data_IF_237247436743
#
_entry.id   IF_237247436743
#
_cell.length_a   1.000
_cell.length_b   1.000
_cell.length_c   1.000
_cell.angle_alpha   90.00
_cell.angle_beta   90.00
_cell.angle_gamma   90.00
#
_symmetry.space_group_name_H-M   'P 1'
#
loop_
_entity.id
_entity.type
_entity.pdbx_description
1 polymer ?
#
# COMPACT_ATOMS: atom_id res chain seq x y z
N UNK A 1 8.92 -30.15 7.81
CA UNK A 1 8.28 -28.79 7.84
C UNK A 1 9.31 -28.72 8.94
N UNK A 2 10.49 -27.98 9.18
CA UNK A 2 11.85 -27.60 9.73
C UNK A 2 10.91 -27.04 11.46
N UNK A 3 10.46 -26.31 11.32
CA UNK A 3 9.71 -25.39 12.66
C UNK A 3 8.65 -25.90 13.29
N UNK A 4 8.33 -26.98 13.02
CA UNK A 4 7.58 -28.03 13.87
C UNK A 4 8.21 -28.25 14.99
N UNK A 5 9.47 -29.05 14.58
CA UNK A 5 10.46 -29.67 15.53
C UNK A 5 11.34 -28.92 16.43
N UNK A 6 11.19 -27.37 15.94
CA UNK A 6 12.02 -26.36 17.02
C UNK A 6 11.10 -25.99 17.90
N UNK A 7 9.74 -26.03 17.84
CA UNK A 7 8.39 -25.53 18.82
C UNK A 7 8.17 -26.43 20.02
N UNK A 8 8.25 -27.86 19.57
CA UNK A 8 8.58 -28.81 20.02
C UNK A 8 9.69 -29.13 21.43
N UNK A 9 10.72 -28.92 20.87
CA UNK A 9 11.87 -28.69 21.63
C UNK A 9 12.01 -27.50 22.65
N UNK A 10 11.35 -26.23 22.61
CA UNK A 10 11.19 -25.43 23.43
C UNK A 10 9.71 -25.81 23.73
N UNK A 11 9.20 -26.98 25.09
CA UNK A 11 7.81 -26.98 25.45
C UNK A 11 6.79 -26.24 25.01
N UNK A 12 6.22 -25.42 23.67
CA UNK A 12 5.28 -25.20 23.24
C UNK A 12 4.71 -26.29 22.51
N UNK A 13 3.13 -26.74 23.62
CA UNK A 13 2.39 -27.57 22.22
C UNK A 13 1.82 -26.86 21.54
N UNK A 14 2.05 -27.19 19.70
CA UNK A 14 1.80 -26.75 18.88
C UNK A 14 0.31 -26.45 18.85
N UNK A 15 -0.44 -27.57 19.36
CA UNK A 15 -2.06 -27.76 19.50
C UNK A 15 -2.84 -26.05 20.01
N UNK A 16 -2.02 -25.44 20.51
CA UNK A 16 -2.95 -23.83 20.90
C UNK A 16 -2.19 -23.04 19.63
N UNK A 17 -1.81 -23.01 19.20
CA UNK A 17 -1.53 -22.07 17.52
C UNK A 17 -2.65 -22.25 16.46
N UNK A 18 -3.87 -23.25 16.64
CA UNK A 18 -4.84 -23.45 15.43
C UNK A 18 -6.19 -23.98 16.44
N UNK A 19 -7.28 -23.28 15.93
CA UNK A 19 -8.15 -23.78 16.85
C UNK A 19 -8.36 -25.22 17.02
N UNK A 20 -9.17 -25.11 18.08
CA UNK A 20 -9.05 -27.03 18.58
C UNK A 20 -9.69 -28.04 16.86
N UNK A 21 -8.81 -28.82 16.72
CA UNK A 21 -9.13 -29.43 16.08
C UNK A 21 -10.41 -30.20 16.33
N UNK A 22 -11.75 -29.99 15.76
CA UNK A 22 -12.99 -30.22 15.92
C UNK A 22 -13.27 -31.40 15.26
N UNK A 23 -13.07 -32.55 16.65
CA UNK A 23 -13.59 -33.57 15.93
C UNK A 23 -14.45 -34.32 15.23
N UNK A 24 -15.04 -35.04 14.15
CA UNK A 24 -15.78 -35.15 13.44
C UNK A 24 -17.28 -35.29 14.01
N UNK A 25 -17.02 -36.03 15.58
CA UNK A 25 -17.87 -36.31 16.20
C UNK A 25 -18.96 -34.97 16.37
N UNK A 26 -18.33 -34.00 16.76
CA UNK A 26 -18.96 -32.61 17.45
C UNK A 26 -19.25 -31.59 16.38
N UNK A 27 -18.69 -32.05 15.05
CA UNK A 27 -19.59 -31.33 13.40
C UNK A 27 -20.60 -31.74 13.25
N UNK A 28 -20.95 -33.42 13.46
CA UNK A 28 -21.69 -34.18 13.12
C UNK A 28 -22.79 -33.58 14.60
N UNK A 29 -22.50 -33.22 15.39
CA UNK A 29 -23.79 -33.24 16.82
C UNK A 29 -24.17 -31.98 16.20
N UNK A 30 -22.92 -30.82 16.02
CA UNK A 30 -24.20 -29.28 16.12
C UNK A 30 -24.85 -28.91 14.42
N UNK A 31 -24.38 -29.99 13.17
CA UNK A 31 -25.41 -29.50 12.27
C UNK A 31 -26.62 -29.94 12.58
N UNK A 32 -27.71 -29.17 11.56
CA UNK A 32 -29.10 -29.39 11.86
C UNK A 32 -29.72 -30.56 11.28
N UNK A 33 -30.28 -31.37 11.24
CA UNK A 33 -30.89 -32.44 11.07
C UNK A 33 -31.14 -32.31 9.42
N UNK A 34 -32.04 -31.04 9.18
CA UNK A 34 -32.08 -30.71 7.67
C UNK A 34 -31.16 -31.14 6.72
N UNK A 35 -29.91 -30.38 7.53
CA UNK A 35 -28.72 -30.78 6.17
C UNK A 35 -28.00 -31.95 6.31
N UNK A 36 -28.36 -32.67 7.46
CA UNK A 36 -28.10 -34.25 7.37
C UNK A 36 -29.07 -35.15 5.84
N UNK A 37 -29.97 -34.86 5.85
CA UNK A 37 -31.28 -35.33 4.91
C UNK A 37 -30.01 -35.26 3.17
N UNK A 38 -29.75 -34.19 2.94
CA UNK A 38 -28.88 -33.76 1.77
C UNK A 38 -27.44 -34.42 1.84
N UNK A 39 -27.50 -36.05 1.12
CA UNK A 39 -25.96 -36.48 1.35
C UNK A 39 -24.59 -35.84 -0.22
N UNK A 40 -25.44 -35.25 -0.88
CA UNK A 40 -24.54 -34.33 -1.67
C UNK A 40 -23.98 -33.08 -1.00
N UNK A 41 -24.99 -32.69 -0.32
CA UNK A 41 -24.12 -31.22 0.52
C UNK A 41 -22.88 -31.67 1.25
N UNK A 42 -23.45 -32.66 2.17
CA UNK A 42 -22.35 -33.27 3.37
C UNK A 42 -21.25 -34.21 2.68
N UNK A 43 -21.65 -34.25 1.66
CA UNK A 43 -20.68 -35.12 0.66
C UNK A 43 -19.43 -34.20 0.31
N UNK A 44 -19.80 -32.83 -0.06
CA UNK A 44 -18.92 -31.35 -0.25
C UNK A 44 -18.40 -30.83 0.52
N UNK A 45 -19.15 -30.62 2.04
CA UNK A 45 -18.49 -30.31 3.46
C UNK A 45 -17.77 -30.92 3.13
N UNK A 46 -17.77 -32.67 3.62
CA UNK A 46 -16.33 -33.72 4.11
C UNK A 46 -15.07 -33.66 3.33
N UNK A 47 -15.86 -33.18 2.00
CA UNK A 47 -14.55 -33.58 0.95
C UNK A 47 -13.60 -31.94 0.85
N UNK A 48 -14.20 -31.54 1.09
CA UNK A 48 -13.53 -29.69 0.88
C UNK A 48 -12.77 -29.05 2.16
N UNK A 49 -13.93 -29.61 3.18
CA UNK A 49 -13.40 -28.95 4.18
C UNK A 49 -12.28 -29.51 5.71
N UNK A 50 -12.26 -30.75 5.43
CA UNK A 50 -11.65 -31.65 6.14
C UNK A 50 -10.15 -32.09 5.28
N UNK A 51 -9.98 -31.90 4.10
CA UNK A 51 -9.07 -32.13 3.05
C UNK A 51 -8.01 -30.87 2.71
N UNK A 52 -8.40 -29.54 2.92
CA UNK A 52 -7.10 -28.47 3.12
C UNK A 52 -6.65 -28.20 2.22
N UNK A 53 -7.42 -28.41 0.82
CA UNK A 53 -7.04 -28.08 -0.68
C UNK A 53 -7.30 -26.74 -1.08
N UNK A 54 -6.80 -25.87 -1.33
CA UNK A 54 -7.30 -24.34 -1.49
C UNK A 54 -7.30 -24.09 -3.16
N UNK A 55 -8.45 -24.48 -3.72
CA UNK A 55 -9.03 -24.51 -4.56
C UNK A 55 -10.58 -23.37 -4.73
N UNK A 56 -10.55 -22.55 -4.94
CA UNK A 56 -11.95 -21.62 -4.98
C UNK A 56 -12.97 -21.67 -4.14
N UNK A 57 -13.18 -21.16 -3.14
CA UNK A 57 -14.60 -21.89 -2.20
C UNK A 57 -15.86 -21.02 -2.97
N UNK A 58 -16.77 -21.61 -2.76
CA UNK A 58 -18.10 -21.11 -2.81
C UNK A 58 -18.30 -21.56 -1.55
N UNK A 59 -18.52 -20.67 -0.50
CA UNK A 59 -19.03 -20.73 1.01
C UNK A 59 -20.11 -21.35 1.10
N UNK A 60 -20.03 -22.65 1.91
CA UNK A 60 -21.25 -23.20 2.29
C UNK A 60 -21.87 -22.60 3.62
N UNK A 61 -23.18 -22.54 4.02
CA UNK A 61 -23.61 -22.30 4.93
C UNK A 61 -22.73 -21.87 6.38
N UNK A 62 -22.28 -23.33 6.31
CA UNK A 62 -21.53 -23.21 7.39
C UNK A 62 -20.20 -22.87 7.93
N UNK A 63 -19.66 -22.24 7.06
CA UNK A 63 -18.62 -21.25 7.22
C UNK A 63 -19.04 -19.86 7.93
N UNK A 64 -20.59 -19.45 7.50
CA UNK A 64 -21.00 -18.17 7.94
C UNK A 64 -21.20 -18.15 9.55
N UNK A 65 -20.90 -19.64 10.60
CA UNK A 65 -20.94 -19.85 12.07
C UNK A 65 -19.92 -19.65 12.17
N UNK A 66 -18.79 -20.17 11.88
CA UNK A 66 -17.48 -19.92 11.82
C UNK A 66 -16.92 -18.08 11.81
N UNK A 67 -17.43 -17.65 11.07
CA UNK A 67 -17.10 -16.26 10.45
C UNK A 67 -17.50 -15.31 11.40
N UNK A 68 -18.84 -15.99 12.11
CA UNK A 68 -19.63 -14.94 13.54
C UNK A 68 -19.05 -15.27 14.60
N UNK A 69 -18.49 -16.27 14.60
CA UNK A 69 -17.17 -16.88 15.80
C UNK A 69 -15.80 -16.19 15.62
N UNK A 70 -15.58 -16.20 14.82
CA UNK A 70 -13.97 -16.07 14.84
C UNK A 70 -13.59 -15.18 13.77
N UNK A 71 -14.19 -14.52 12.83
CA UNK A 71 -14.27 -13.42 11.51
C UNK A 71 -13.73 -14.40 10.45
N UNK A 72 -14.28 -13.52 9.28
CA UNK A 72 -13.71 -14.30 8.32
C UNK A 72 -12.54 -13.64 7.80
N UNK A 73 -11.50 -14.99 7.17
CA UNK A 73 -10.46 -14.76 6.96
C UNK A 73 -10.15 -14.02 5.52
N UNK A 74 -9.60 -12.89 5.64
CA UNK A 74 -8.80 -12.27 4.69
C UNK A 74 -8.43 -13.66 3.77
N UNK A 75 -8.58 -13.43 2.35
CA UNK A 75 -8.33 -14.53 1.24
C UNK A 75 -6.88 -13.94 1.20
N UNK A 76 -6.16 -12.71 0.95
CA UNK A 76 -5.12 -12.10 0.51
C UNK A 76 -4.01 -12.56 1.88
N UNK A 77 -2.87 -13.23 1.30
CA UNK A 77 -1.42 -13.11 2.09
C UNK A 77 -1.07 -11.53 3.08
N UNK A 78 -2.15 -11.01 3.98
CA UNK A 78 -0.94 -9.82 4.50
C UNK A 78 -0.17 -9.64 4.88
N UNK A 79 0.37 -10.24 5.53
CA UNK A 79 2.25 -10.65 5.67
C UNK A 79 3.04 -9.99 4.26
N UNK A 80 2.45 -11.14 3.57
CA UNK A 80 3.25 -10.97 2.64
C UNK A 80 3.43 -9.11 2.11
N UNK A 81 2.26 -8.70 1.99
CA UNK A 81 1.94 -7.14 1.43
C UNK A 81 3.35 -6.22 2.44
N UNK A 82 2.87 -6.65 3.81
CA UNK A 82 3.87 -5.95 4.60
C UNK A 82 5.13 -6.25 4.55
N UNK A 83 5.82 -7.41 4.30
CA UNK A 83 6.85 -7.43 3.32
C UNK A 83 7.31 -6.78 2.29
N UNK A 84 6.56 -6.94 1.24
CA UNK A 84 6.62 -6.31 -0.03
C UNK A 84 6.86 -4.76 0.03
N UNK A 85 5.82 -3.82 1.10
CA UNK A 85 6.26 -3.11 1.50
C UNK A 85 7.21 -2.11 2.32
N UNK A 86 7.67 -3.40 3.08
CA UNK A 86 9.11 -3.03 3.77
C UNK A 86 9.98 -2.98 3.15
N UNK A 87 10.54 -3.89 2.06
CA UNK A 87 11.73 -4.43 2.02
C UNK A 87 12.23 -4.31 0.58
N UNK A 88 10.73 -3.45 -0.18
CA UNK A 88 11.11 -3.47 -1.67
C UNK A 88 11.01 -1.38 -2.39
N UNK A 89 11.92 -1.03 -2.44
CA UNK A 89 12.61 0.24 -2.15
C UNK A 89 11.45 1.33 -2.67
N UNK A 90 11.46 0.81 -4.21
CA UNK A 90 10.49 1.47 -5.08
C UNK A 90 9.20 1.30 -4.69
N UNK A 91 8.28 0.43 -4.42
CA UNK A 91 7.09 0.05 -3.86
C UNK A 91 6.80 1.10 -2.21
N UNK A 92 7.79 1.04 -1.44
CA UNK A 92 7.90 1.79 -0.74
C UNK A 92 7.69 3.68 -0.55
N UNK A 93 8.47 3.63 -1.61
CA UNK A 93 8.85 5.54 -2.24
C UNK A 93 7.27 5.60 -2.86
N UNK A 94 6.72 4.75 -3.48
CA UNK A 94 5.51 5.09 -4.17
C UNK A 94 4.59 5.33 -3.26
N UNK A 95 3.92 4.51 -2.11
CA UNK A 95 2.88 4.76 -1.19
C UNK A 95 3.13 5.74 -0.34
N UNK A 96 4.56 5.93 -0.08
CA UNK A 96 4.58 7.17 1.00
C UNK A 96 4.55 8.69 -0.02
N UNK A 97 4.93 8.34 -1.34
CA UNK A 97 4.66 9.52 -1.90
C UNK A 97 3.19 10.49 -1.83
N UNK A 98 2.65 9.04 -2.14
CA UNK A 98 1.08 9.19 -2.50
C UNK A 98 0.17 9.41 -1.36
N UNK A 99 0.62 8.93 -0.04
CA UNK A 99 0.02 9.00 1.56
C UNK A 99 0.25 10.69 1.54
N UNK A 100 1.67 10.55 1.90
CA UNK A 100 2.31 11.91 2.30
C UNK A 100 1.58 13.32 1.25
N UNK A 101 0.48 13.23 -0.58
CA UNK A 101 0.30 14.31 -1.05
C UNK A 101 -0.65 14.11 -0.76
N UNK A 102 -1.50 13.11 -0.54
CA UNK A 102 -3.20 12.94 0.11
C UNK A 102 -3.38 13.83 1.37
N UNK A 103 -2.35 13.80 2.29
CA UNK A 103 -2.66 13.88 3.52
C UNK A 103 -1.89 15.03 4.10
N UNK A 104 -1.05 15.25 3.42
CA UNK A 104 -0.08 16.48 4.19
C UNK A 104 -0.61 17.76 4.32
N UNK A 105 -1.09 18.45 3.19
CA UNK A 105 -2.32 19.28 3.57
C UNK A 105 -3.50 19.72 4.33
N UNK A 106 -3.84 18.45 4.55
CA UNK A 106 -5.23 18.28 5.71
C UNK A 106 -6.11 18.71 5.29
N UNK A 107 -7.49 18.67 5.91
CA UNK A 107 -8.47 19.31 5.41
C UNK A 107 -8.95 20.39 6.74
N UNK A 108 -10.39 20.88 6.08
CA UNK A 108 -11.23 22.23 7.23
C UNK A 108 -12.83 21.08 7.18
N UNK A 109 -12.99 21.84 8.19
CA UNK A 109 -14.42 21.57 8.54
C UNK A 109 -15.59 22.44 7.86
N UNK A 110 -16.57 21.91 6.81
CA UNK A 110 -17.18 23.10 6.40
C UNK A 110 -18.89 22.63 6.59
N UNK A 111 -19.78 23.38 7.21
CA UNK A 111 -21.33 22.88 7.67
C UNK A 111 -21.59 22.66 8.89
N UNK A 112 -22.79 22.59 9.55
CA UNK A 112 -23.14 22.28 10.92
C UNK A 112 -22.73 23.49 11.88
N UNK A 113 -23.01 23.22 12.92
CA UNK A 113 -23.01 24.81 13.81
C UNK A 113 -21.79 25.28 14.14
N UNK A 114 -21.54 26.18 14.22
CA UNK A 114 -19.81 27.03 14.43
C UNK A 114 -19.62 26.36 15.35
N UNK A 115 -20.16 25.98 16.83
CA UNK A 115 -19.87 25.52 18.08
C UNK A 115 -19.24 24.24 18.10
N UNK A 116 -20.45 23.52 17.41
CA UNK A 116 -19.68 21.92 17.19
C UNK A 116 -18.73 21.63 16.17
N UNK A 117 -18.55 22.68 15.31
CA UNK A 117 -17.08 22.85 14.52
C UNK A 117 -15.93 23.05 14.93
N UNK A 118 -15.83 24.32 15.85
CA UNK A 118 -14.80 24.57 16.67
C UNK A 118 -14.47 23.41 17.70
N UNK A 119 -15.55 23.14 18.30
CA UNK A 119 -15.19 21.87 19.38
C UNK A 119 -14.73 20.60 19.25
N UNK A 120 -15.30 20.23 17.51
CA UNK A 120 -14.54 19.12 16.61
C UNK A 120 -12.61 19.04 15.94
N UNK A 121 -13.01 20.94 16.08
CA UNK A 121 -11.65 20.82 15.29
C UNK A 121 -10.47 20.50 16.63
N UNK A 122 -10.83 21.23 17.32
CA UNK A 122 -9.95 21.27 18.56
C UNK A 122 -9.69 19.74 19.63
N UNK A 123 -10.58 18.99 19.01
CA UNK A 123 -10.70 17.58 19.89
C UNK A 123 -9.65 17.00 18.51
N UNK A 124 -9.85 17.56 17.53
CA UNK A 124 -9.54 16.62 16.41
C UNK A 124 -7.45 17.14 15.90
N UNK A 125 -7.29 17.78 16.78
CA UNK A 125 -5.88 18.40 16.50
C UNK A 125 -5.25 17.91 17.97
N UNK A 126 -6.03 17.74 19.18
CA UNK A 126 -5.67 17.60 20.50
C UNK A 126 -5.25 15.37 20.01
N UNK A 127 -6.04 14.91 18.99
CA UNK A 127 -5.37 13.77 18.81
C UNK A 127 -4.44 13.74 17.99
N UNK A 128 -3.96 14.85 17.21
CA UNK A 128 -3.19 14.27 16.04
C UNK A 128 -3.52 13.84 15.02
N UNK A 129 -4.88 13.93 14.54
CA UNK A 129 -5.65 13.19 13.51
C UNK A 129 -5.04 12.85 12.46
N UNK A 130 -4.05 13.85 11.88
CA UNK A 130 -3.09 13.69 10.52
C UNK A 130 -2.65 12.55 10.63
N UNK A 131 -1.75 12.53 11.98
CA UNK A 131 -1.10 11.35 11.86
C UNK A 131 -1.42 10.12 11.89
N UNK A 132 -2.36 10.16 12.78
CA UNK A 132 -3.14 8.53 12.26
C UNK A 132 -4.03 8.83 11.28
N UNK A 133 -4.16 9.42 9.93
CA UNK A 133 -4.68 9.59 9.11
C UNK A 133 -3.71 9.10 7.96
N UNK A 134 -2.13 9.52 8.19
CA UNK A 134 -1.26 8.66 7.28
C UNK A 134 -0.97 7.80 7.64
N UNK A 135 -1.09 6.88 8.78
CA UNK A 135 -1.00 5.22 9.23
C UNK A 135 -1.98 4.80 8.35
N UNK A 136 -3.35 5.14 8.53
CA UNK A 136 -4.64 4.41 7.73
C UNK A 136 -4.46 4.63 6.26
N UNK A 137 -4.06 5.81 5.55
CA UNK A 137 -3.63 5.64 4.32
C UNK A 137 -2.81 4.90 3.83
N UNK A 138 -1.94 4.55 4.56
CA UNK A 138 -0.35 3.56 4.24
C UNK A 138 -1.36 2.01 4.25
N UNK A 139 -2.12 1.76 5.26
CA UNK A 139 -2.80 0.66 5.36
C UNK A 139 -3.32 0.16 4.67
N UNK A 140 -4.52 1.36 4.33
CA UNK A 140 -5.11 1.19 2.99
C UNK A 140 -4.90 0.70 2.25
N UNK A 141 -3.97 1.26 1.28
CA UNK A 141 -2.76 1.12 -0.08
C UNK A 141 -2.53 -0.28 0.31
N UNK A 142 -1.68 -0.72 1.12
CA UNK A 142 -0.47 -1.65 1.73
C UNK A 142 -1.70 -2.97 2.07
N UNK A 143 -2.59 -2.91 2.68
CA UNK A 143 -3.71 -4.23 3.08
C UNK A 143 -4.60 -4.10 2.48
N UNK A 144 -5.33 -3.19 2.13
CA UNK A 144 -6.48 -2.86 1.24
C UNK A 144 -7.78 -2.02 2.33
N UNK A 145 -6.73 -2.63 3.67
CA UNK A 145 -7.95 -2.28 4.69
C UNK A 145 -6.94 -1.85 5.79
N UNK A 146 -7.84 -1.05 6.48
CA UNK A 146 -7.11 -0.15 8.09
C UNK A 146 -8.52 -0.23 9.24
N UNK A 147 -8.21 0.14 10.35
CA UNK A 147 -8.58 -0.36 11.46
C UNK A 147 -8.16 0.65 12.31
N UNK A 148 -9.01 1.40 12.91
CA UNK A 148 -8.74 2.57 14.03
C UNK A 148 -9.62 2.14 15.25
N UNK A 149 -9.35 1.61 15.94
CA UNK A 149 -10.28 1.34 17.17
C UNK A 149 -10.42 3.10 18.06
N UNK A 150 -11.95 3.02 18.16
CA UNK A 150 -12.25 4.09 19.05
C UNK A 150 -12.33 3.91 20.27
N UNK A 151 -11.53 4.41 21.27
CA UNK A 151 -10.96 3.99 22.84
C UNK A 151 -12.52 5.14 23.14
N UNK A 152 -13.22 4.47 24.09
CA UNK A 152 -14.31 5.29 25.30
C UNK A 152 -13.31 4.52 26.80
N UNK A 153 -13.86 6.01 27.20
CA UNK A 153 -13.72 6.27 28.58
C UNK A 153 -14.98 4.98 29.14
N UNK A 154 -14.30 4.67 30.37
CA UNK A 154 -14.86 3.80 31.05
C UNK A 154 -16.22 4.22 32.51
N UNK A 155 -15.77 5.35 32.55
CA UNK A 155 -16.91 6.23 33.53
C UNK A 155 -18.43 7.01 32.62
N UNK A 156 -17.90 7.21 31.21
CA UNK A 156 -18.66 8.28 30.36
C UNK A 156 -19.07 7.94 29.00
N UNK A 157 -18.27 6.80 29.00
CA UNK A 157 -18.68 5.85 27.46
C UNK A 157 -18.37 6.76 26.10
N UNK A 158 -17.81 7.58 26.38
CA UNK A 158 -17.65 9.27 25.60
C UNK A 158 -16.07 8.37 24.57
N UNK A 159 -16.05 8.89 23.32
CA UNK A 159 -14.72 8.52 22.59
C UNK A 159 -13.84 9.39 23.53
N UNK A 160 -12.55 9.09 24.00
CA UNK A 160 -11.54 9.73 24.32
C UNK A 160 -10.32 9.95 23.21
N UNK A 161 -10.09 8.84 22.86
CA UNK A 161 -8.87 8.82 22.08
C UNK A 161 -8.96 7.69 20.39
N UNK A 162 -7.83 7.92 19.92
CA UNK A 162 -8.30 6.90 18.87
C UNK A 162 -6.75 6.27 18.48
N UNK A 163 -7.01 4.94 18.19
CA UNK A 163 -5.83 3.79 17.95
C UNK A 163 -5.86 3.32 16.71
N UNK A 164 -4.62 3.49 16.11
CA UNK A 164 -4.64 2.07 14.78
C UNK A 164 -4.56 0.86 15.32
N UNK A 165 -4.87 -0.27 14.83
CA UNK A 165 -5.06 -1.64 14.52
C UNK A 165 -4.06 -2.04 13.75
N UNK A 166 -3.22 -2.74 13.87
CA UNK A 166 -2.50 -3.66 12.69
C UNK A 166 -3.29 -4.76 12.05
N UNK A 167 -3.74 -4.46 10.38
CA UNK A 167 -5.02 -5.19 9.59
C UNK A 167 -4.34 -6.50 9.84
N UNK A 168 -3.01 -7.09 10.04
CA UNK A 168 -2.91 -8.14 10.07
C UNK A 168 -3.56 -9.54 10.85
N UNK A 169 -3.96 -8.68 12.16
CA UNK A 169 -4.46 -9.18 13.18
C UNK A 169 -5.62 -9.04 13.17
N UNK A 170 -6.29 -8.67 12.29
CA UNK A 170 -7.47 -7.87 12.61
C UNK A 170 -8.55 -8.89 11.38
N UNK A 171 -9.48 -9.53 11.94
CA UNK A 171 -10.56 -9.98 11.56
C UNK A 171 -12.14 -9.71 11.49
N UNK A 172 -12.82 -9.77 10.66
CA UNK A 172 -14.34 -8.99 10.51
C UNK A 172 -15.13 -9.76 10.74
N UNK A 173 -16.03 -10.23 11.84
CA UNK A 173 -17.22 -10.73 11.91
C UNK A 173 -18.52 -10.27 11.25
N UNK A 174 -19.11 -11.04 10.79
CA UNK A 174 -19.92 -11.00 9.97
C UNK A 174 -21.31 -12.04 10.04
N UNK A 175 -22.75 -11.49 10.17
CA UNK A 175 -23.69 -12.56 9.83
C UNK A 175 -24.06 -13.39 8.38
N UNK A 176 -25.00 -14.60 8.29
CA UNK A 176 -24.99 -14.92 7.30
C UNK A 176 -25.50 -13.88 5.98
N UNK A 177 -25.71 -12.90 6.34
CA UNK A 177 -26.42 -12.06 5.26
C UNK A 177 -25.30 -11.09 4.84
N UNK A 178 -23.54 -11.48 5.06
CA UNK A 178 -22.79 -10.21 4.81
C UNK A 178 -22.55 -9.19 5.75
N UNK A 179 -23.72 -8.92 6.98
CA UNK A 179 -23.49 -7.31 7.92
C UNK A 179 -22.62 -7.53 9.00
N UNK A 180 -21.66 -6.58 9.27
CA UNK A 180 -20.77 -6.55 9.90
C UNK A 180 -21.17 -6.57 11.52
N UNK A 181 -20.89 -7.98 12.28
CA UNK A 181 -21.30 -7.52 13.76
C UNK A 181 -20.66 -7.01 14.57
N UNK A 182 -19.20 -7.15 14.20
CA UNK A 182 -17.70 -6.48 14.56
C UNK A 182 -16.71 -6.85 14.49
N UNK A 183 -15.56 -6.94 14.98
CA UNK A 183 -14.11 -7.29 14.98
C UNK A 183 -13.74 -7.93 15.55
N UNK A 184 -12.84 -9.24 15.39
CA UNK A 184 -11.36 -9.76 15.96
C UNK A 184 -10.43 -9.31 15.81
N UNK A 185 -9.61 -9.48 17.25
CA UNK A 185 -7.93 -8.71 17.14
C UNK A 185 -7.44 -10.16 17.68
N UNK A 186 -6.47 -10.72 16.99
CA UNK A 186 -6.32 -11.99 17.14
C UNK A 186 -4.43 -12.01 17.33
N UNK A 187 -4.49 -11.08 18.25
CA UNK A 187 -2.90 -10.69 18.49
C UNK A 187 -2.74 -11.30 19.68
N UNK A 188 -3.48 -11.56 20.75
CA UNK A 188 -3.77 -11.87 22.30
C UNK A 188 -4.72 -13.66 22.37
N UNK A 189 -4.18 -14.26 23.55
CA UNK A 189 -4.99 -15.22 23.77
C UNK A 189 -5.57 -15.12 25.19
N UNK A 190 -6.78 -14.57 25.57
CA UNK A 190 -7.43 -15.13 24.53
C UNK A 190 -7.85 -13.73 23.20
N UNK A 191 -8.44 -14.02 22.27
CA UNK A 191 -8.90 -12.55 21.26
C UNK A 191 -9.38 -11.45 22.18
N UNK A 192 -9.45 -10.40 21.42
CA UNK A 192 -9.66 -9.48 22.12
C UNK A 192 -11.12 -8.69 20.80
N UNK A 193 -12.73 -8.85 21.47
CA UNK A 193 -13.20 -8.75 20.11
C UNK A 193 -13.88 -7.31 20.22
N UNK A 194 -14.24 -7.05 19.09
CA UNK A 194 -14.73 -5.16 19.46
C UNK A 194 -16.06 -5.39 18.69
N UNK A 195 -16.62 -4.45 19.24
CA UNK A 195 -18.29 -4.18 18.51
C UNK A 195 -17.89 -2.99 16.99
N UNK A 196 -19.06 -3.25 16.19
CA UNK A 196 -18.97 -2.85 15.19
C UNK A 196 -18.70 -1.20 15.18
N UNK A 197 -19.20 -0.60 16.55
CA UNK A 197 -19.40 0.97 16.85
C UNK A 197 -18.05 1.26 17.15
N UNK A 198 -17.62 0.51 17.40
CA UNK A 198 -15.98 0.94 18.38
C UNK A 198 -14.55 0.57 17.22
N UNK A 199 -14.93 0.48 15.99
CA UNK A 199 -13.83 0.06 15.50
C UNK A 199 -14.66 0.69 13.91
N UNK A 200 -13.47 2.18 13.92
CA UNK A 200 -13.61 2.58 12.51
C UNK A 200 -12.70 1.68 10.97
N UNK A 201 -13.72 1.32 10.27
CA UNK A 201 -12.96 0.33 8.83
C UNK A 201 -12.27 0.99 8.04
N UNK A 202 -11.88 1.93 7.18
CA UNK A 202 -11.54 2.09 6.10
C UNK A 202 -11.60 0.83 5.17
N UNK A 203 -11.48 0.95 3.80
CA UNK A 203 -11.71 -0.20 2.73
C UNK A 203 -11.34 0.71 1.63
N UNK A 204 -10.17 0.35 0.48
CA UNK A 204 -9.73 0.14 -0.21
C UNK A 204 -10.28 -0.98 -1.75
N UNK A 205 -11.32 -0.20 -2.64
CA UNK A 205 -11.10 -1.36 -3.91
C UNK A 205 -12.20 -2.59 -3.50
N UNK A 206 -13.20 -2.20 -2.62
CA UNK A 206 -14.11 -3.22 -2.05
C UNK A 206 -14.87 -3.58 -3.21
N UNK A 207 -15.01 -4.64 -3.00
CA UNK A 207 -15.47 -5.80 -3.91
C UNK A 207 -17.10 -6.58 -3.41
N UNK A 208 -18.06 -6.69 -4.65
CA UNK A 208 -19.34 -6.76 -4.07
C UNK A 208 -19.15 -8.76 -4.38
N UNK A 209 -17.90 -9.48 -3.79
CA UNK A 209 -18.05 -11.09 -4.28
C UNK A 209 -18.14 -11.76 -2.50
N UNK A 210 -18.80 -12.48 -2.48
CA UNK A 210 -19.02 -13.04 -1.00
C UNK A 210 -17.66 -12.79 -0.38
N UNK A 211 -17.21 -13.62 -0.60
CA UNK A 211 -15.67 -13.56 -0.17
C UNK A 211 -14.72 -12.42 0.39
N UNK A 212 -14.66 -11.72 -0.54
CA UNK A 212 -14.02 -10.29 -0.43
C UNK A 212 -15.22 -9.19 0.11
N UNK A 213 -16.03 -9.44 0.45
CA UNK A 213 -17.61 -7.87 0.54
C UNK A 213 -17.53 -7.71 1.71
N UNK A 214 -16.01 -8.55 2.65
CA UNK A 214 -16.34 -7.72 3.85
C UNK A 214 -14.77 -6.65 3.65
N UNK A 215 -14.24 -7.40 2.73
CA UNK A 215 -12.38 -6.47 2.89
C UNK A 215 -12.59 -5.72 1.59
N UNK A 216 -11.37 -4.82 1.80
CA UNK A 216 -10.95 -3.92 0.92
C UNK A 216 -10.04 -5.11 -0.23
N UNK A 217 -9.36 -4.66 -1.29
CA UNK A 217 -8.40 -4.94 -2.04
C UNK A 217 -6.92 -4.22 -1.80
N UNK A 218 -5.69 -5.08 -1.75
CA UNK A 218 -4.56 -4.13 -1.55
C UNK A 218 -4.40 -3.71 -2.84
N UNK A 219 -3.60 -2.54 -3.06
CA UNK A 219 -3.12 -2.45 -4.00
C UNK A 219 -1.71 -3.09 -4.26
N UNK A 220 -1.19 -3.70 -3.73
CA UNK A 220 -0.05 -4.24 -3.57
C UNK A 220 -0.60 -5.99 -4.17
N UNK A 221 -1.38 -6.13 -4.64
CA UNK A 221 -2.09 -7.65 -4.67
C UNK A 221 -1.14 -7.73 -6.41
N UNK A 222 -1.37 -7.69 -7.46
CA UNK A 222 -0.71 -7.66 -8.46
C UNK A 222 0.36 -7.70 -8.57
N UNK A 223 1.35 -7.13 -7.80
CA UNK A 223 2.47 -6.83 -7.70
C UNK A 223 3.47 -8.15 -7.05
N UNK A 224 2.73 -8.94 -6.47
CA UNK A 224 3.18 -10.14 -5.31
C UNK A 224 3.93 -11.05 -6.79
N UNK A 225 3.56 -11.21 -7.95
CA UNK A 225 3.78 -12.00 -8.98
C UNK A 225 5.15 -11.56 -9.69
N UNK A 226 4.90 -9.98 -9.48
CA UNK A 226 5.65 -9.17 -10.81
C UNK A 226 6.90 -8.29 -10.20
N UNK A 227 6.78 -8.71 -8.69
CA UNK A 227 7.99 -8.45 -7.87
C UNK A 227 8.72 -9.56 -7.76
N UNK A 228 8.29 -10.89 -7.54
CA UNK A 228 8.88 -12.00 -7.47
C UNK A 228 9.89 -12.11 -8.61
N UNK A 229 9.31 -12.22 -10.05
CA UNK A 229 10.00 -11.99 -10.86
C UNK A 229 10.82 -11.07 -11.44
N UNK A 230 10.93 -10.23 -10.46
CA UNK A 230 12.03 -8.79 -10.48
C UNK A 230 12.83 -9.14 -9.67
N UNK A 231 12.56 -10.03 -8.61
CA UNK A 231 13.76 -10.28 -7.72
C UNK A 231 14.30 -11.56 -8.05
N UNK A 232 13.87 -12.43 -8.91
CA UNK A 232 14.45 -13.36 -9.10
C UNK A 232 15.34 -13.13 -10.71
N UNK A 233 15.07 -12.30 -11.50
CA UNK A 233 16.02 -11.88 -12.31
C UNK A 233 16.91 -10.96 -12.07
N UNK A 234 16.57 -10.44 -10.41
CA UNK A 234 17.59 -9.70 -10.17
C UNK A 234 18.91 -10.63 -9.51
N UNK A 235 18.27 -11.59 -8.91
CA UNK A 235 19.34 -12.81 -8.59
C UNK A 235 20.17 -13.24 -9.34
N UNK A 236 19.62 -13.88 -10.71
CA UNK A 236 20.09 -13.88 -11.74
C UNK A 236 21.07 -13.56 -12.47
N UNK A 237 20.42 -11.98 -12.51
CA UNK A 237 22.02 -11.33 -12.73
C UNK A 237 23.27 -11.01 -12.11
N UNK A 238 23.03 -11.44 -10.98
CA UNK A 238 24.01 -11.20 -10.28
C UNK A 238 24.91 -12.40 -10.13
N UNK A 239 23.95 -13.50 -10.40
CA UNK A 239 25.50 -14.66 -10.59
C UNK A 239 25.60 -14.40 -12.29
N UNK A 240 24.86 -14.04 -13.30
CA UNK A 240 25.74 -13.39 -14.47
C UNK A 240 26.65 -12.92 -14.04
N UNK A 241 27.29 -11.41 -13.82
CA UNK A 241 27.83 -10.74 -13.45
C UNK A 241 28.69 -10.82 -12.83
N UNK A 242 28.88 -12.01 -11.53
CA UNK A 242 29.76 -12.92 -10.75
C UNK A 242 30.68 -13.46 -11.88
N UNK A 243 29.63 -14.76 -13.00
CA UNK A 243 30.48 -15.36 -13.60
C UNK A 243 31.27 -14.51 -14.81
N UNK A 244 30.88 -13.71 -15.65
CA UNK A 244 31.26 -12.38 -16.28
C UNK A 244 32.93 -11.99 -15.46
N UNK A 245 32.42 -11.50 -14.21
CA UNK A 245 33.93 -10.70 -13.07
C UNK A 245 34.88 -12.45 -13.29
N UNK A 246 34.78 -13.17 -13.13
CA UNK A 246 35.28 -14.80 -13.07
C UNK A 246 35.22 -15.71 -14.31
N UNK A 247 35.25 -15.51 -15.51
CA UNK A 247 35.03 -16.34 -16.21
C UNK A 247 35.66 -18.13 -16.35
N UNK A 248 35.03 -18.99 -16.40
CA UNK A 248 35.37 -20.21 -16.21
C UNK A 248 36.55 -20.13 -17.17
N UNK A 249 37.52 -20.81 -16.77
CA UNK A 249 38.69 -20.95 -17.35
C UNK A 249 38.58 -22.29 -18.28
N UNK A 250 38.87 -23.60 -18.96
CA UNK A 250 39.01 -24.35 -19.55
C UNK A 250 40.89 -24.27 -19.95
N UNK A 251 41.35 -24.99 -18.61
CA UNK A 251 42.96 -25.09 -19.14
C UNK A 251 43.12 -26.16 -19.49
N UNK A 252 43.81 -26.45 -20.10
CA UNK A 252 44.23 -28.02 -21.38
C UNK A 252 45.45 -27.76 -21.19
N UNK A 253 45.84 -29.29 -20.72
CA UNK A 253 47.62 -28.88 -20.79
C UNK A 253 47.98 -30.56 -21.26
N UNK A 254 49.01 -30.58 -21.73
CA UNK A 254 49.54 -31.46 -22.85
C UNK A 254 49.44 -31.22 -24.72
N UNK A 255 49.92 -32.15 -25.16
CA UNK A 255 49.83 -32.52 -26.61
C UNK A 255 49.47 -34.02 -26.82
N UNK A 256 48.15 -34.48 -27.54
CA UNK A 256 48.30 -35.54 -28.08
C UNK A 256 49.66 -36.98 -27.79
N UNK A 257 50.47 -36.19 -28.22
CA UNK A 257 51.85 -36.57 -28.33
C UNK A 257 52.66 -36.87 -26.71
N UNK A 258 52.51 -35.66 -25.93
CA UNK A 258 52.94 -35.72 -25.00
C UNK A 258 51.92 -35.43 -23.96
N UNK A 259 50.92 -35.89 -23.12
CA UNK A 259 50.07 -35.83 -22.44
C UNK A 259 50.57 -35.26 -20.98
N UNK A 260 49.61 -34.62 -20.57
CA UNK A 260 50.30 -34.55 -18.71
C UNK A 260 50.15 -35.79 -17.91
N UNK A 261 51.28 -35.75 -16.92
CA UNK A 261 51.14 -36.80 -15.89
C UNK A 261 50.00 -36.16 -14.69
N UNK A 262 49.37 -37.30 -14.37
CA UNK A 262 48.41 -36.96 -13.20
C UNK A 262 48.94 -35.71 -11.97
N UNK A 263 50.51 -35.87 -11.71
CA UNK A 263 51.03 -34.83 -10.67
C UNK A 263 51.63 -33.63 -11.53
N UNK A 264 51.37 -33.57 -12.68
CA UNK A 264 51.51 -31.82 -13.56
C UNK A 264 49.74 -31.97 -13.63
N UNK A 265 49.18 -32.29 -13.78
CA UNK A 265 47.91 -31.80 -13.62
C UNK A 265 47.38 -31.12 -12.31
N UNK A 266 47.79 -32.14 -11.19
CA UNK A 266 47.44 -31.35 -9.87
C UNK A 266 48.09 -30.24 -9.46
N UNK A 267 49.29 -29.86 -9.95
CA UNK A 267 50.36 -28.77 -9.82
C UNK A 267 49.35 -27.34 -10.56
N UNK A 268 49.20 -28.28 -11.92
CA UNK A 268 48.18 -27.02 -12.60
C UNK A 268 47.18 -26.35 -11.97
N UNK A 269 45.93 -27.14 -11.62
CA UNK A 269 45.03 -26.91 -10.75
C UNK A 269 45.26 -26.16 -9.93
N UNK A 270 46.09 -26.31 -8.87
CA UNK A 270 46.68 -25.82 -7.42
C UNK A 270 47.36 -24.46 -8.05
N UNK A 271 47.90 -24.27 -9.62
CA UNK A 271 48.54 -22.51 -9.93
C UNK A 271 46.93 -21.99 -10.04
N UNK A 272 45.98 -22.86 -10.29
CA UNK A 272 44.23 -21.89 -10.91
C UNK A 272 43.48 -21.67 -9.74
N UNK A 273 44.43 -22.92 -8.61
CA UNK A 273 42.53 -22.47 -7.81
C UNK A 273 42.74 -21.28 -7.04
N UNK A 274 44.01 -20.74 -6.70
CA UNK A 274 44.02 -19.27 -6.13
C UNK A 274 43.74 -18.47 -6.88
N UNK A 275 43.12 -17.91 -8.08
CA UNK A 275 43.53 -17.05 -8.79
C UNK A 275 43.05 -15.83 -8.68
N UNK A 276 43.35 -14.63 -8.03
CA UNK A 276 42.73 -13.41 -7.97
C UNK A 276 41.93 -13.11 -9.92
N UNK A 277 40.86 -12.48 -9.72
CA UNK A 277 40.77 -11.37 -10.87
C UNK A 277 41.67 -10.40 -10.88
N UNK A 278 41.93 -10.16 -12.54
CA UNK A 278 42.97 -9.74 -12.66
C UNK A 278 44.52 -10.11 -12.47
N UNK A 279 44.70 -11.54 -11.99
CA UNK A 279 46.18 -11.53 -12.09
C UNK A 279 46.91 -12.39 -13.55
N UNK A 280 47.82 -12.23 -13.59
CA UNK A 280 48.43 -12.81 -14.93
C UNK A 280 49.31 -13.96 -14.91
N UNK A 281 48.73 -15.14 -15.52
CA UNK A 281 49.14 -16.34 -15.29
C UNK A 281 50.38 -16.63 -16.43
N UNK A 282 51.43 -17.16 -16.02
CA UNK A 282 52.61 -16.91 -17.48
C UNK A 282 52.42 -18.87 -17.03
N UNK A 283 52.22 -19.43 -18.18
CA UNK A 283 52.06 -21.41 -18.44
C UNK A 283 53.05 -21.23 -19.48
N UNK A 284 53.66 -22.12 -19.29
CA UNK A 284 54.26 -23.32 -20.37
C UNK A 284 53.58 -23.01 -22.24
N UNK A 285 53.98 -23.08 -23.06
CA UNK A 285 53.81 -22.92 -24.37
C UNK A 285 53.24 -24.38 -24.89
N UNK A 286 52.63 -25.35 -23.84
CA UNK A 286 52.38 -26.42 -24.09
C UNK A 286 50.52 -26.73 -23.28
N UNK A 287 50.35 -25.59 -22.48
CA UNK A 287 49.40 -25.43 -22.16
C UNK A 287 48.48 -24.24 -22.67
N UNK A 288 47.54 -24.45 -23.20
CA UNK A 288 45.98 -23.55 -23.56
C UNK A 288 44.95 -23.05 -22.59
N UNK A 289 44.78 -22.13 -22.68
CA UNK A 289 43.74 -21.88 -21.59
C UNK A 289 42.48 -20.87 -22.36
N UNK A 290 41.71 -21.39 -22.85
CA UNK A 290 40.24 -21.45 -23.21
C UNK A 290 39.35 -20.51 -22.09
N UNK A 291 39.02 -19.29 -22.60
CA UNK A 291 38.24 -18.68 -21.72
C UNK A 291 36.49 -19.08 -22.30
N UNK A 292 35.65 -19.93 -21.64
CA UNK A 292 34.38 -20.60 -21.95
C UNK A 292 33.73 -19.13 -22.08
N UNK A 293 32.89 -18.84 -23.39
CA UNK A 293 31.97 -17.74 -23.57
C UNK A 293 31.15 -17.77 -23.12
N UNK A 294 30.69 -16.87 -22.19
CA UNK A 294 29.12 -16.76 -21.44
C UNK A 294 28.45 -17.37 -22.65
N UNK A 295 27.24 -17.96 -22.48
CA UNK A 295 25.94 -18.34 -23.45
C UNK A 295 24.98 -17.21 -24.08
N UNK A 296 25.46 -16.33 -23.04
CA UNK A 296 24.43 -15.22 -22.61
C UNK A 296 24.33 -13.70 -23.73
N UNK A 297 25.03 -14.07 -24.93
CA UNK A 297 25.03 -13.22 -25.70
C UNK A 297 23.78 -12.87 -26.61
N UNK A 298 22.55 -13.64 -26.67
CA UNK A 298 21.61 -12.98 -26.74
C UNK A 298 19.96 -13.54 -26.34
N UNK A 299 20.19 -13.19 -25.21
CA UNK A 299 19.34 -12.87 -23.93
C UNK A 299 19.16 -11.46 -23.76
N UNK A 300 18.42 -10.83 -24.21
CA UNK A 300 18.01 -9.26 -23.47
C UNK A 300 17.49 -9.53 -22.65
N UNK A 301 17.91 -9.33 -21.37
CA UNK A 301 17.50 -9.12 -19.93
C UNK A 301 17.03 -7.82 -19.57
N UNK A 302 17.59 -7.13 -20.11
CA UNK A 302 17.12 -5.45 -19.44
C UNK A 302 16.08 -5.35 -20.23
N UNK A 303 15.48 -6.08 -21.66
CA UNK A 303 14.01 -5.46 -21.89
C UNK A 303 13.08 -6.23 -21.09
N UNK A 304 13.52 -7.60 -20.72
CA UNK A 304 12.43 -8.40 -19.31
C UNK A 304 12.47 -7.38 -18.11
N UNK A 305 13.64 -6.98 -17.99
CA UNK A 305 13.44 -5.92 -16.48
C UNK A 305 12.28 -4.71 -16.54
N UNK A 306 12.78 -3.88 -18.09
CA UNK A 306 11.94 -3.02 -18.44
C UNK A 306 10.79 -3.54 -18.01
N UNK A 307 10.01 -3.91 -19.06
CA UNK A 307 8.77 -4.99 -19.09
C UNK A 307 8.23 -5.22 -17.65
N UNK A 308 8.88 -5.58 -16.66
CA UNK A 308 8.47 -6.06 -15.72
C UNK A 308 8.28 -4.83 -14.65
N UNK A 309 9.53 -3.66 -14.57
CA UNK A 309 9.29 -2.26 -14.05
C UNK A 309 8.26 -1.59 -14.28
N UNK A 310 8.05 -1.62 -16.27
CA UNK A 310 6.60 -0.56 -16.59
C UNK A 310 5.28 -1.45 -15.98
N UNK A 311 5.13 -2.58 -15.73
CA UNK A 311 3.82 -3.26 -15.50
C UNK A 311 3.77 -2.36 -13.73
N UNK A 312 5.26 -2.60 -12.59
CA UNK A 312 5.02 -2.48 -11.85
C UNK A 312 4.50 -0.49 -11.19
N UNK A 313 4.81 -0.02 -12.52
CA UNK A 313 4.82 1.65 -12.19
C UNK A 313 3.28 1.71 -12.49
N UNK A 314 3.09 0.71 -13.78
CA UNK A 314 1.49 0.86 -13.68
C UNK A 314 0.67 0.84 -12.54
N UNK A 315 1.06 -0.18 -11.97
CA UNK A 315 0.32 -0.43 -10.84
C UNK A 315 -0.14 0.50 -9.99
N UNK A 316 1.15 0.49 -9.72
CA UNK A 316 1.40 2.09 -8.61
C UNK A 316 0.63 2.99 -9.11
N UNK A 317 0.95 3.37 -10.26
CA UNK A 317 0.57 4.64 -10.65
C UNK A 317 0.62 5.74 -10.39
N UNK A 318 2.12 5.90 -10.05
CA UNK A 318 2.68 7.22 -9.35
C UNK A 318 3.25 7.64 -10.75
N UNK A 319 3.60 8.90 -10.97
CA UNK A 319 4.09 9.51 -11.96
C UNK A 319 5.46 9.38 -11.90
N UNK A 320 6.15 9.43 -12.35
CA UNK A 320 7.62 8.80 -12.67
C UNK A 320 8.71 10.27 -12.11
N UNK A 321 7.95 11.48 -11.87
CA UNK A 321 8.57 12.70 -11.52
C UNK A 321 8.99 12.59 -10.18
N UNK A 322 7.68 12.15 -9.33
CA UNK A 322 7.86 11.79 -8.22
C UNK A 322 8.56 11.26 -7.62
N UNK A 323 9.08 10.30 -8.62
CA UNK A 323 10.32 8.83 -8.18
C UNK A 323 11.73 9.37 -8.69
N UNK A 324 11.52 10.93 -8.92
CA UNK A 324 13.11 11.54 -9.53
C UNK A 324 13.57 10.85 -10.77
N UNK A 325 12.84 10.13 -11.61
CA UNK A 325 12.83 10.33 -12.78
C UNK A 325 11.96 11.38 -13.70
N UNK A 326 12.93 11.96 -14.65
CA UNK A 326 12.35 13.40 -15.27
C UNK A 326 12.58 13.58 -16.43
N UNK A 327 13.25 12.28 -16.98
CA UNK A 327 13.38 12.12 -18.51
C UNK A 327 12.83 11.92 -19.52
N UNK A 328 12.37 13.21 -20.35
CA UNK A 328 11.71 12.83 -21.49
C UNK A 328 10.15 13.29 -21.09
N UNK A 329 10.03 13.73 -19.98
CA UNK A 329 8.26 14.59 -19.88
C UNK A 329 8.19 16.22 -20.14
N UNK A 330 7.60 16.57 -21.49
CA UNK A 330 7.30 17.93 -21.20
C UNK A 330 6.34 18.58 -20.40
N UNK A 331 6.38 19.72 -20.04
CA UNK A 331 5.71 20.07 -19.12
C UNK A 331 3.92 19.77 -19.38
N UNK A 332 3.75 20.09 -20.68
CA UNK A 332 1.98 19.88 -21.14
C UNK A 332 1.57 18.45 -20.63
N UNK A 333 2.84 17.28 -20.44
CA UNK A 333 2.50 16.03 -19.71
C UNK A 333 2.21 15.51 -19.03
N UNK A 334 3.27 16.24 -18.32
CA UNK A 334 3.27 16.21 -16.97
C UNK A 334 2.22 16.79 -16.15
N UNK A 335 1.78 17.95 -16.69
CA UNK A 335 0.50 18.21 -16.34
C UNK A 335 -0.63 17.53 -16.14
N UNK A 336 -1.35 16.69 -17.29
CA UNK A 336 -2.25 16.16 -17.84
C UNK A 336 -1.98 14.51 -16.24
N UNK A 337 -0.84 14.11 -16.67
CA UNK A 337 -0.45 12.97 -15.90
C UNK A 337 -0.46 12.97 -14.35
N UNK A 338 -0.35 14.58 -13.77
CA UNK A 338 -0.86 15.42 -12.66
C UNK A 338 -2.27 15.26 -12.26
N UNK A 339 -2.96 15.58 -12.81
CA UNK A 339 -4.44 15.83 -12.91
C UNK A 339 -5.16 14.57 -12.77
N UNK A 340 -4.40 13.49 -13.75
CA UNK A 340 -5.09 11.79 -13.24
C UNK A 340 -4.63 11.86 -11.95
N UNK A 341 -3.47 11.47 -11.53
CA UNK A 341 -2.76 11.09 -10.16
C UNK A 341 -4.12 11.70 -9.31
N UNK A 342 -3.64 13.27 -9.47
CA UNK A 342 -4.68 13.91 -8.07
C UNK A 342 -6.02 13.30 -8.09
N UNK A 343 -6.60 12.80 -9.34
CA UNK A 343 -8.44 12.27 -9.52
C UNK A 343 -8.04 11.40 -8.35
N UNK A 344 -7.15 10.50 -8.51
CA UNK A 344 -6.92 9.02 -7.38
C UNK A 344 -6.63 9.20 -5.93
N UNK A 345 -6.05 10.66 -6.15
CA UNK A 345 -5.48 10.64 -4.60
C UNK A 345 -6.86 11.51 -4.22
N UNK A 346 -7.81 12.03 -4.43
CA UNK A 346 -9.40 12.52 -4.04
C UNK A 346 -10.25 11.45 -4.28
N UNK A 347 -9.86 10.14 -4.53
CA UNK A 347 -10.82 8.94 -4.34
C UNK A 347 -10.34 8.78 -2.62
N UNK A 348 -9.02 8.47 -2.42
CA UNK A 348 -8.71 8.05 -1.20
C UNK A 348 -9.03 8.94 0.13
N UNK A 349 -9.04 10.15 -0.10
CA UNK A 349 -9.60 11.50 0.62
C UNK A 349 -10.85 10.90 0.64
N UNK A 350 -12.08 10.99 -0.12
CA UNK A 350 -13.26 10.58 -0.39
C UNK A 350 -13.66 9.53 1.20
N UNK A 351 -12.61 8.00 0.52
CA UNK A 351 -12.94 7.10 1.28
C UNK A 351 -12.68 7.59 2.40
N UNK A 352 -11.64 8.29 3.05
CA UNK A 352 -11.49 8.83 4.27
C UNK A 352 -12.02 9.67 5.17
N UNK A 353 -12.63 10.67 3.99
CA UNK A 353 -13.69 11.68 4.50
C UNK A 353 -14.81 11.08 4.83
N UNK A 354 -15.68 10.12 3.98
CA UNK A 354 -16.70 9.50 4.21
C UNK A 354 -16.93 8.73 5.56
N UNK A 355 -15.67 8.00 5.77
CA UNK A 355 -15.72 7.47 7.03
C UNK A 355 -15.68 8.08 8.01
N UNK A 356 -14.67 9.16 7.98
CA UNK A 356 -14.60 10.05 9.37
C UNK A 356 -15.85 10.51 9.78
N UNK A 357 -17.12 11.26 8.52
CA UNK A 357 -18.24 11.59 8.96
C UNK A 357 -19.31 10.76 9.24
N UNK A 358 -19.41 9.55 9.13
CA UNK A 358 -20.21 8.81 8.70
C UNK A 358 -20.01 7.57 10.50
N UNK A 359 -18.44 7.43 10.90
CA UNK A 359 -18.30 6.59 11.39
C UNK A 359 -17.88 7.46 12.93
N UNK A 360 -17.04 8.41 12.52
CA UNK A 360 -16.13 8.88 14.09
C UNK A 360 -17.27 10.49 14.82
N UNK A 361 -17.42 11.31 13.25
CA UNK A 361 -17.67 12.57 13.73
C UNK A 361 -19.29 12.56 14.42
N UNK A 362 -20.45 11.42 13.33
CA UNK A 362 -21.26 10.92 13.84
C UNK A 362 -21.76 10.33 15.61
N UNK A 363 -20.84 9.66 15.81
CA UNK A 363 -20.30 9.10 17.19
C UNK A 363 -20.12 10.65 18.30
N UNK A 364 -18.69 11.20 17.93
CA UNK A 364 -18.89 12.73 18.75
C UNK A 364 -19.31 13.34 19.10
N UNK A 365 -20.65 14.13 17.62
CA UNK A 365 -21.10 14.93 17.90
C UNK A 365 -22.52 14.20 18.52
N UNK A 366 -22.85 13.04 18.59
CA UNK A 366 -24.31 12.60 19.21
C UNK A 366 -23.81 12.43 20.55
N UNK A 367 -22.36 11.98 21.07
CA UNK A 367 -21.88 11.93 22.66
C UNK A 367 -21.73 13.21 23.33
N UNK A 368 -21.53 14.24 22.60
CA UNK A 368 -21.24 15.95 23.13
C UNK A 368 -22.59 16.85 22.80
N UNK A 369 -22.75 16.68 21.95
CA UNK A 369 -24.53 17.64 21.46
C UNK A 369 -25.67 16.64 21.70
N UNK A 370 -25.60 15.66 21.66
CA UNK A 370 -27.23 15.03 21.72
C UNK A 370 -27.52 14.85 20.16
N UNK A 371 -28.20 14.15 20.17
CA UNK A 371 -29.37 13.74 18.64
C UNK A 371 -29.80 14.78 17.84
N UNK A 372 -30.14 14.86 16.68
CA UNK A 372 -30.62 15.66 15.41
C UNK A 372 -29.37 16.81 15.50
N UNK A 373 -28.62 17.07 16.21
CA UNK A 373 -27.22 18.17 15.43
C UNK A 373 -26.64 17.92 14.12
N UNK A 374 -26.63 18.61 12.88
CA UNK A 374 -26.21 18.78 11.59
C UNK A 374 -24.49 18.08 12.35
N UNK A 375 -23.69 17.04 11.36
CA UNK A 375 -22.75 16.98 11.51
C UNK A 375 -21.57 17.67 10.51
N UNK A 376 -20.92 18.70 10.78
CA UNK A 376 -20.10 18.99 9.99
C UNK A 376 -19.23 18.12 8.60
N UNK A 377 -18.85 18.37 7.65
CA UNK A 377 -18.45 17.61 6.02
C UNK A 377 -16.49 17.61 6.26
N UNK A 378 -16.11 16.51 6.15
CA UNK A 378 -14.34 17.24 5.64
C UNK A 378 -14.31 17.87 4.16
N UNK A 379 -13.70 18.88 4.61
CA UNK A 379 -13.19 19.67 3.03
C UNK A 379 -11.65 19.67 2.96
N UNK A 380 -10.86 18.96 2.01
CA UNK A 380 -9.76 18.62 1.66
C UNK A 380 -9.44 19.90 1.14
N UNK A 381 -8.08 20.05 1.78
CA UNK A 381 -7.39 21.27 0.66
C UNK A 381 -6.97 21.00 -0.22
N UNK A 382 -6.36 21.82 -1.21
CA UNK A 382 -6.17 21.39 -3.03
C UNK A 382 -4.61 20.26 -2.26
N UNK A 383 -4.53 19.47 -3.12
CA UNK A 383 -3.81 17.99 -3.16
C UNK A 383 -2.35 19.13 -4.06
N UNK A 384 -2.89 20.15 -5.02
CA UNK A 384 -1.76 20.79 -6.15
C UNK A 384 -2.27 21.92 -6.06
N UNK A 385 -1.73 22.85 -6.00
CA UNK A 385 -1.98 24.46 -6.29
C UNK A 385 -1.38 24.85 -7.63
N UNK A 386 -1.59 25.00 -8.35
CA UNK A 386 -0.99 26.13 -9.72
C UNK A 386 0.17 26.74 -9.03
N UNK A 387 1.03 27.02 -9.09
CA UNK A 387 2.06 28.39 -8.74
C UNK A 387 1.16 29.66 -9.09
N UNK A 388 1.76 30.49 -7.78
CA UNK A 388 0.49 31.97 -7.88
C UNK A 388 1.10 32.60 -9.10
N UNK A 389 2.00 32.66 -9.92
CA UNK A 389 1.74 33.03 -11.29
C UNK A 389 1.12 32.68 -12.21
N UNK A 390 1.14 31.44 -12.48
CA UNK A 390 0.10 30.54 -13.14
C UNK A 390 -1.76 30.96 -12.76
N UNK A 391 -2.19 31.11 -11.14
CA UNK A 391 -3.26 31.53 -10.80
C UNK A 391 -3.26 32.84 -11.45
N UNK A 392 -2.53 33.94 -11.27
CA UNK A 392 -2.43 35.17 -10.97
C UNK A 392 -2.60 35.19 -13.02
N UNK A 393 -2.17 34.95 -13.98
CA UNK A 393 -2.31 34.61 -15.53
C UNK A 393 -3.66 34.29 -15.67
N UNK A 394 -4.11 33.18 -15.01
CA UNK A 394 -5.04 32.13 -15.46
C UNK A 394 -6.47 33.26 -15.29
N UNK A 395 -6.69 33.85 -14.12
CA UNK A 395 -7.16 34.97 -13.12
C UNK A 395 -7.44 36.18 -14.09
N UNK A 396 -6.08 36.82 -14.19
CA UNK A 396 -5.96 38.00 -15.26
C UNK A 396 -6.93 38.08 -16.54
N UNK A 397 -6.56 37.00 -16.96
CA UNK A 397 -7.08 36.08 -17.76
C UNK A 397 -8.34 35.78 -18.48
N UNK A 398 -9.35 35.38 -17.61
CA UNK A 398 -10.89 35.32 -17.19
C UNK A 398 -11.31 36.81 -16.80
N UNK A 399 -10.60 37.48 -15.90
CA UNK A 399 -10.93 39.46 -16.39
C UNK A 399 -11.14 40.03 -17.25
N UNK A 400 -9.69 39.93 -18.15
CA UNK A 400 -9.67 40.84 -19.38
C UNK A 400 -11.15 40.33 -20.50
N UNK A 401 -11.33 38.56 -20.11
CA UNK A 401 -12.31 37.90 -21.00
C UNK A 401 -13.94 38.23 -20.40
N UNK A 402 -14.04 39.14 -19.33
CA UNK A 402 -15.08 39.49 -18.27
C UNK A 402 -16.07 38.26 -17.61
N UNK A 403 -15.51 37.06 -17.44
CA UNK A 403 -16.00 35.98 -17.06
C UNK A 403 -16.06 36.30 -15.35
N UNK A 404 -14.57 36.85 -14.83
CA UNK A 404 -14.37 37.10 -13.43
C UNK A 404 -14.48 38.21 -13.07
N UNK A 405 -15.09 39.30 -12.11
CA UNK A 405 -14.84 40.80 -11.53
C UNK A 405 -13.50 40.92 -10.94
N UNK A 406 -13.11 41.85 -11.30
CA UNK A 406 -11.44 41.82 -10.82
C UNK A 406 -11.52 42.20 -9.34
N UNK A 407 -12.68 42.21 -8.37
CA UNK A 407 -12.74 41.61 -7.47
C UNK A 407 -12.69 40.54 -6.47
N UNK A 408 -13.01 39.48 -7.04
CA UNK A 408 -13.32 38.43 -6.57
C UNK A 408 -12.14 37.47 -7.24
N UNK A 409 -11.09 37.96 -8.20
CA UNK A 409 -9.72 37.48 -8.84
C UNK A 409 -9.07 38.20 -8.00
N UNK A 410 -8.56 39.04 -7.23
CA UNK A 410 -7.67 39.54 -6.21
C UNK A 410 -7.91 38.62 -5.02
N UNK A 411 -9.73 38.59 -4.49
CA UNK A 411 -10.11 37.65 -3.19
C UNK A 411 -9.48 36.32 -3.65
N UNK A 412 -9.57 35.74 -4.72
CA UNK A 412 -9.08 34.17 -4.66
C UNK A 412 -7.36 34.03 -4.76
N UNK A 413 -6.51 35.55 -5.24
CA UNK A 413 -5.54 35.77 -4.88
C UNK A 413 -4.67 35.81 -3.68
N UNK A 414 -5.52 36.12 -2.59
CA UNK A 414 -5.57 36.33 -1.25
C UNK A 414 -5.74 38.09 -1.00
N UNK A 415 -5.71 38.90 -1.67
CA UNK A 415 -5.42 40.17 -2.01
C UNK A 415 -7.01 40.60 -1.14
N UNK A 416 -6.74 41.60 -0.34
CA UNK A 416 -7.62 42.65 -0.13
C UNK A 416 -8.92 43.07 -1.34
N UNK A 417 -10.47 42.60 -1.26
CA UNK A 417 -11.11 42.73 -2.72
C UNK A 417 -11.26 44.73 -2.75
N UNK A 418 -10.93 45.72 -1.76
CA UNK A 418 -11.04 46.89 -1.81
C UNK A 418 -9.48 47.42 -2.10
N UNK A 419 -9.04 47.95 -3.18
CA UNK A 419 -7.71 48.38 -3.49
C UNK A 419 -7.62 49.71 -2.35
N UNK A 420 -6.48 49.76 -1.75
CA UNK A 420 -6.33 50.73 -0.85
C UNK A 420 -5.68 52.01 -1.65
N UNK A 421 -6.56 51.84 -3.11
CA UNK A 421 -5.66 53.43 -3.71
C UNK A 421 -7.10 53.79 -3.78
N UNK A 422 -7.68 54.82 -3.42
CA UNK A 422 -8.93 55.79 -3.54
C UNK A 422 -8.81 56.87 -5.00
N UNK A 423 -8.06 57.26 -5.70
CA UNK A 423 -7.70 58.32 -6.62
C UNK A 423 -7.06 57.29 -8.17
N UNK A 424 -7.63 57.73 -9.10
CA UNK A 424 -6.61 57.12 -10.65
C UNK A 424 -5.60 57.87 -10.67
N UNK A 425 -5.10 58.94 -10.19
CA UNK A 425 -4.03 59.65 -9.93
C UNK A 425 -2.93 58.48 -9.16
N UNK A 426 -3.32 57.50 -8.27
CA UNK A 426 -2.74 56.92 -7.32
C UNK A 426 -2.41 55.58 -7.85
N UNK A 427 -3.20 55.07 -8.69
CA UNK A 427 -3.16 53.95 -9.58
C UNK A 427 -1.81 53.90 -10.58
N UNK A 428 -2.01 55.13 -11.26
CA UNK A 428 -1.29 55.70 -12.56
C UNK A 428 0.51 55.89 -11.98
N UNK A 429 0.09 56.27 -10.50
CA UNK A 429 1.90 56.13 -9.88
C UNK A 429 1.80 54.94 -9.15
N UNK A 430 1.28 53.99 -9.15
CA UNK A 430 2.05 52.51 -8.57
C UNK A 430 2.00 51.78 -9.68
N UNK A 431 1.52 52.26 -11.11
CA UNK A 431 1.66 51.44 -12.27
C UNK A 431 2.83 51.60 -12.77
N UNK A 432 3.27 53.32 -12.96
CA UNK A 432 4.25 53.57 -13.10
C UNK A 432 5.91 53.58 -13.21
N UNK A 433 5.34 52.94 -11.15
CA UNK A 433 6.50 52.66 -9.95
C UNK A 433 7.11 50.87 -10.15
N UNK A 434 5.91 50.52 -10.49
CA UNK A 434 5.77 48.81 -10.87
C UNK A 434 6.30 48.90 -12.44
N UNK A 435 5.90 49.95 -13.41
CA UNK A 435 6.94 49.28 -14.64
C UNK A 435 8.30 50.05 -15.11
N UNK A 436 8.61 50.44 -13.99
CA UNK A 436 9.85 50.93 -13.19
C UNK A 436 11.12 49.62 -13.52
N UNK A 437 9.86 48.60 -12.18
CA UNK A 437 11.34 47.80 -11.86
C UNK A 437 10.99 47.00 -12.96
N UNK A 438 10.33 46.34 -13.91
CA UNK A 438 10.69 45.74 -14.60
C UNK A 438 11.19 45.87 -15.89
N UNK A 439 11.71 46.69 -15.95
CA UNK A 439 12.97 47.58 -17.19
C UNK A 439 14.40 47.44 -16.21
N UNK A 440 14.57 46.79 -14.96
CA UNK A 440 15.78 47.07 -14.51
C UNK A 440 15.98 45.31 -14.26
#
# INVERSE_FOLDING_TARGET
MPWKSTLEKQGFEAQRLYPPEISRKQIEEEVPVSWKADNALWGYVTKYLLKGSGAGFVTPPYTAYWERLWGAVPIEDLPKYKDLYTFTPYIKAAIDVTVNLAISNGFELEGGEDQVREWLTDWLDEQNILETLRIEATDILVFGNAYTEMCRNEDMGKIEWLKPLDPVHMRVRRDAYGQVLGYIQLLTFPPVVFSAQDIMMFRWGAKSWWYEFSYGTSLLRPLLKIQALIDQLEDDMGVIVHTYAKPMLVVKGGTPERPFSDLQLQQLVEAFRDRKPATDVFVRGDVSVDVVPSLTKDVNITWWLDYLYTQREAVLGVPKIFMGKSEGTNRATAEVVMQEYVTRLRMMQEIIGDTLETVLFKQLVKDEFGEGVEIPKVKWKPIWEPSFQDKAKTLGDLVDKSIVLPKEARTQLGFPEEYPISTPEELQAVLKKNGERFKS
#
